data_IF_484290448639
#
_entry.id   IF_484290448639
#
_cell.length_a   1.000
_cell.length_b   1.000
_cell.length_c   1.000
_cell.angle_alpha   90.00
_cell.angle_beta   90.00
_cell.angle_gamma   90.00
#
_symmetry.space_group_name_H-M   'P 1'
#
loop_
_entity.id
_entity.type
_entity.pdbx_description
1 polymer ?
#
# COMPACT_ATOMS: atom_id res chain seq x y z
N UNK A 1 37.04 19.55 60.31
CA UNK A 1 35.79 20.44 59.90
C UNK A 1 35.65 20.71 58.45
N UNK A 2 34.51 19.89 58.14
CA UNK A 2 34.12 19.99 56.90
C UNK A 2 33.85 21.18 55.98
N UNK A 3 35.19 21.77 55.26
CA UNK A 3 34.90 22.64 53.88
C UNK A 3 33.59 22.05 53.10
N UNK A 4 32.19 22.22 52.83
CA UNK A 4 31.51 22.19 52.15
C UNK A 4 31.63 23.53 50.54
N UNK A 5 32.48 23.24 49.98
CA UNK A 5 32.66 23.91 48.67
C UNK A 5 31.48 24.15 47.90
N UNK A 6 30.30 25.02 48.46
CA UNK A 6 29.65 25.57 47.95
C UNK A 6 29.72 26.51 46.41
N UNK A 7 30.27 25.29 45.36
CA UNK A 7 30.51 26.32 44.50
C UNK A 7 29.39 26.71 43.93
N UNK A 8 28.97 27.82 43.39
CA UNK A 8 27.73 28.41 42.89
C UNK A 8 27.78 28.16 41.55
N UNK A 9 26.78 27.19 40.84
CA UNK A 9 26.88 27.06 39.43
C UNK A 9 26.73 28.14 38.80
N UNK A 10 27.46 28.81 37.48
CA UNK A 10 27.34 30.25 37.22
C UNK A 10 26.87 30.06 35.95
N UNK A 11 25.39 31.23 35.92
CA UNK A 11 24.73 31.77 34.72
C UNK A 11 25.31 30.99 33.24
N UNK A 12 26.37 30.78 32.78
CA UNK A 12 27.32 30.79 31.85
C UNK A 12 27.11 28.84 32.03
N UNK A 13 27.22 28.40 33.02
CA UNK A 13 27.49 26.86 32.80
C UNK A 13 26.06 26.15 32.85
N UNK A 14 25.04 26.84 33.49
CA UNK A 14 23.85 26.37 32.89
C UNK A 14 23.56 26.21 31.68
N UNK A 15 23.82 27.49 30.90
CA UNK A 15 23.61 27.67 30.00
C UNK A 15 24.33 26.27 28.37
N UNK A 16 25.99 26.12 29.19
CA UNK A 16 26.51 25.52 28.12
C UNK A 16 25.61 23.97 28.45
N UNK A 17 25.37 23.59 29.47
CA UNK A 17 24.94 22.26 30.31
C UNK A 17 23.57 22.41 29.24
N UNK A 18 22.92 23.17 29.27
CA UNK A 18 21.98 23.58 28.19
C UNK A 18 22.23 22.99 26.94
N UNK A 19 23.14 23.81 26.16
CA UNK A 19 23.78 23.50 24.58
C UNK A 19 23.76 22.03 24.72
N UNK A 20 24.67 21.16 25.62
CA UNK A 20 25.55 20.30 25.87
C UNK A 20 24.18 19.18 25.84
N UNK A 21 23.21 19.40 26.51
CA UNK A 21 22.14 18.36 26.86
C UNK A 21 21.13 18.70 25.32
N UNK A 22 20.78 20.26 25.02
CA UNK A 22 19.87 20.12 23.45
C UNK A 22 21.07 19.68 22.15
N UNK A 23 22.27 19.41 22.02
CA UNK A 23 23.05 18.38 21.34
C UNK A 23 22.85 16.87 21.47
N UNK A 24 22.67 16.56 22.73
CA UNK A 24 23.07 15.10 22.94
C UNK A 24 21.81 14.63 22.47
N UNK A 25 20.40 15.53 22.59
CA UNK A 25 19.12 15.40 22.31
C UNK A 25 18.95 14.70 20.36
N UNK A 26 19.65 15.20 19.79
CA UNK A 26 19.80 14.96 18.17
C UNK A 26 20.01 13.97 17.52
N UNK A 27 20.31 13.36 18.24
CA UNK A 27 20.38 11.86 17.74
C UNK A 27 19.47 11.01 18.31
N UNK A 28 18.76 10.97 19.37
CA UNK A 28 17.33 10.82 19.60
C UNK A 28 16.56 11.48 18.80
N UNK A 29 15.98 12.57 18.76
CA UNK A 29 15.11 12.54 17.89
C UNK A 29 14.69 12.19 16.68
N UNK A 30 16.48 11.90 16.22
CA UNK A 30 16.46 11.31 14.67
C UNK A 30 15.90 10.61 14.62
N UNK A 31 16.46 9.17 15.83
CA UNK A 31 16.20 7.88 15.65
C UNK A 31 14.33 7.29 15.58
N UNK A 32 14.05 8.74 16.50
CA UNK A 32 12.71 8.85 16.76
C UNK A 32 11.62 9.03 15.06
N UNK A 33 12.11 10.10 14.31
CA UNK A 33 11.88 10.40 13.02
C UNK A 33 12.05 8.98 11.96
N UNK A 34 13.09 8.68 12.17
CA UNK A 34 13.73 7.10 11.42
C UNK A 34 12.59 5.91 11.38
N UNK A 35 12.42 5.90 13.12
CA UNK A 35 11.38 4.50 13.12
C UNK A 35 9.57 4.82 13.00
N UNK A 36 9.45 6.32 12.93
CA UNK A 36 7.98 6.50 12.69
C UNK A 36 8.03 6.17 11.07
N UNK A 37 9.48 6.95 10.35
CA UNK A 37 9.06 6.74 8.57
C UNK A 37 9.07 5.40 8.24
N UNK A 38 9.54 4.01 8.90
CA UNK A 38 9.94 3.24 8.38
C UNK A 38 8.78 2.56 9.01
N UNK A 39 7.88 2.43 9.93
CA UNK A 39 6.98 1.88 10.47
C UNK A 39 5.45 2.71 9.47
N UNK A 40 5.43 3.82 8.94
CA UNK A 40 4.50 4.02 8.12
C UNK A 40 4.52 3.48 6.88
N UNK A 41 6.14 3.02 5.90
CA UNK A 41 5.86 2.83 5.06
C UNK A 41 5.82 0.96 5.16
N UNK A 42 6.12 0.30 6.22
CA UNK A 42 5.28 -1.29 6.07
C UNK A 42 3.62 -1.01 6.02
N UNK A 43 3.53 -0.21 6.94
CA UNK A 43 1.99 0.45 7.32
C UNK A 43 0.86 0.56 5.29
N UNK A 44 1.62 1.33 4.95
CA UNK A 44 1.32 1.67 3.48
C UNK A 44 1.28 0.35 2.87
N UNK A 45 2.21 -0.48 2.67
CA UNK A 45 2.38 -1.76 1.72
C UNK A 45 1.58 -2.56 2.07
N UNK A 46 1.02 -2.93 3.53
CA UNK A 46 0.48 -4.25 3.87
C UNK A 46 -1.10 -3.60 3.69
N UNK A 47 -1.25 -2.38 3.73
CA UNK A 47 -2.29 -1.93 3.51
C UNK A 47 -2.90 -1.82 1.76
N UNK A 48 -1.65 -1.56 1.22
CA UNK A 48 -1.94 -1.85 -0.03
C UNK A 48 -2.01 -3.56 -0.78
N UNK A 49 -1.56 -4.54 -0.32
CA UNK A 49 -1.40 -5.72 -0.04
C UNK A 49 -2.82 -6.04 0.09
N UNK A 50 -3.31 -5.54 1.33
CA UNK A 50 -4.64 -6.27 1.59
C UNK A 50 -5.96 -5.72 0.78
N UNK A 51 -5.84 -4.39 0.62
CA UNK A 51 -6.77 -4.02 -0.72
C UNK A 51 -6.94 -4.51 -2.02
N UNK A 52 -5.54 -5.07 -2.82
CA UNK A 52 -5.10 -5.98 -3.77
C UNK A 52 -6.07 -7.20 -3.53
N UNK A 53 -5.97 -7.74 -2.46
CA UNK A 53 -6.46 -9.20 -1.97
C UNK A 53 -7.98 -8.92 -2.04
N UNK A 54 -8.59 -7.85 -1.14
CA UNK A 54 -9.73 -7.87 -0.68
C UNK A 54 -10.45 -7.29 -2.18
N UNK A 55 -9.58 -6.79 -3.22
CA UNK A 55 -10.91 -6.50 -4.67
C UNK A 55 -10.46 -8.07 -5.45
N UNK A 56 -9.47 -8.60 -5.25
CA UNK A 56 -9.60 -9.95 -6.47
C UNK A 56 -10.27 -10.71 -5.39
N UNK A 57 -11.10 -10.82 -4.27
CA UNK A 57 -12.00 -11.81 -3.73
C UNK A 57 -13.57 -11.09 -3.66
N UNK A 58 -13.69 -9.58 -3.70
CA UNK A 58 -14.81 -9.83 -4.42
C UNK A 58 -15.30 -9.68 -5.82
N UNK A 59 -14.27 -9.70 -6.57
CA UNK A 59 -14.33 -10.38 -8.12
C UNK A 59 -14.55 -11.84 -7.96
N UNK A 60 -13.96 -12.66 -7.54
CA UNK A 60 -14.24 -14.26 -7.26
C UNK A 60 -15.59 -14.41 -6.62
N UNK A 61 -15.96 -13.57 -5.96
CA UNK A 61 -17.52 -13.91 -5.73
C UNK A 61 -18.64 -13.39 -6.20
N UNK A 62 -18.24 -12.99 -7.69
CA UNK A 62 -19.45 -12.71 -8.94
C UNK A 62 -19.21 -13.94 -9.99
N UNK A 63 -20.86 -14.18 -10.08
CA UNK A 63 -21.03 -15.65 -10.72
C UNK A 63 -20.65 -15.37 -12.20
N UNK A 64 -19.77 -16.90 -12.57
CA UNK A 64 -18.83 -17.11 -14.31
C UNK A 64 -20.20 -16.33 -15.08
N UNK A 65 -21.29 -16.43 -15.01
CA UNK A 65 -22.41 -15.76 -15.80
C UNK A 65 -21.98 -14.55 -16.09
N UNK A 66 -22.01 -13.68 -15.03
CA UNK A 66 -22.13 -12.00 -15.37
C UNK A 66 -20.78 -11.71 -16.57
N UNK A 67 -19.66 -12.17 -15.97
CA UNK A 67 -18.76 -12.59 -16.84
C UNK A 67 -18.62 -12.95 -18.28
N UNK A 68 -19.10 -13.73 -18.73
CA UNK A 68 -19.94 -14.03 -20.10
C UNK A 68 -20.24 -12.90 -20.97
N UNK A 69 -21.66 -12.20 -19.48
CA UNK A 69 -21.99 -11.08 -20.71
C UNK A 69 -21.35 -10.07 -20.65
N UNK A 70 -20.37 -9.83 -19.79
CA UNK A 70 -19.72 -8.51 -20.00
C UNK A 70 -18.51 -8.09 -20.57
N UNK A 71 -17.81 -9.71 -20.81
CA UNK A 71 -16.70 -9.69 -21.45
C UNK A 71 -16.83 -11.07 -22.57
N UNK A 72 -18.29 -11.94 -23.02
CA UNK A 72 -17.99 -12.24 -24.47
C UNK A 72 -17.15 -11.75 -25.21
N UNK A 73 -17.00 -10.89 -25.31
CA UNK A 73 -16.87 -10.32 -27.26
C UNK A 73 -15.09 -10.13 -26.55
N UNK A 74 -14.48 -10.77 -25.64
CA UNK A 74 -12.93 -10.46 -25.43
C UNK A 74 -12.31 -11.67 -26.04
N UNK A 75 -10.85 -11.47 -26.68
CA UNK A 75 -10.10 -11.70 -27.30
C UNK A 75 -9.38 -12.38 -26.42
N UNK A 76 -9.34 -14.40 -26.44
CA UNK A 76 -8.38 -14.72 -25.82
C UNK A 76 -7.66 -14.22 -24.86
N UNK A 77 -7.12 -14.24 -24.04
CA UNK A 77 -5.98 -13.68 -23.41
C UNK A 77 -5.23 -12.26 -23.50
N UNK A 78 -6.16 -11.37 -23.48
CA UNK A 78 -5.82 -10.22 -23.69
C UNK A 78 -6.88 -9.31 -22.24
N UNK A 79 -5.47 -8.68 -21.82
CA UNK A 79 -6.14 -7.83 -20.56
C UNK A 79 -6.67 -6.68 -20.74
N UNK A 80 -7.95 -6.54 -19.98
CA UNK A 80 -8.97 -5.63 -20.01
C UNK A 80 -9.20 -4.82 -18.69
N UNK A 81 -9.82 -3.82 -18.85
CA UNK A 81 -10.07 -3.42 -17.12
C UNK A 81 -11.34 -3.89 -16.56
N UNK A 82 -10.78 -4.42 -15.21
CA UNK A 82 -12.01 -5.29 -14.64
C UNK A 82 -13.27 -3.89 -14.38
N UNK A 83 -14.72 -4.49 -14.50
CA UNK A 83 -15.99 -3.28 -14.44
C UNK A 83 -15.82 -3.17 -12.89
N UNK A 84 -15.60 -1.83 -12.49
CA UNK A 84 -15.93 -1.40 -11.29
C UNK A 84 -16.98 -1.95 -10.29
N UNK A 85 -17.88 -2.01 -11.09
CA UNK A 85 -19.42 -2.63 -10.21
C UNK A 85 -19.21 -4.17 -9.65
N UNK A 86 -18.07 -4.70 -9.83
CA UNK A 86 -17.65 -6.08 -9.47
C UNK A 86 -16.54 -5.40 -8.38
N UNK A 87 -16.49 -4.45 -7.22
CA UNK A 87 -15.29 -4.53 -6.36
C UNK A 87 -16.02 -2.99 -5.51
N UNK A 88 -17.19 -2.32 -5.39
CA UNK A 88 -17.79 -1.59 -5.07
C UNK A 88 -17.17 -0.57 -3.88
N UNK A 89 -17.17 -1.65 -2.77
CA UNK A 89 -16.55 -1.57 -1.39
C UNK A 89 -15.07 -1.09 -1.24
N UNK A 90 -13.92 -2.09 -1.91
CA UNK A 90 -12.70 -2.00 -1.90
C UNK A 90 -12.33 -0.70 -2.81
N UNK A 91 -13.27 -0.39 -4.27
CA UNK A 91 -12.99 0.47 -4.74
C UNK A 91 -12.54 2.14 -4.24
N UNK A 92 -13.71 2.17 -3.07
CA UNK A 92 -14.23 3.42 -2.17
C UNK A 92 -12.70 3.64 -1.19
N UNK A 93 -12.74 2.49 -0.45
CA UNK A 93 -11.45 2.55 -0.21
C UNK A 93 -10.24 2.99 -0.32
N UNK A 94 -10.01 2.43 -1.50
CA UNK A 94 -8.77 2.53 -2.57
C UNK A 94 -9.10 4.09 -3.05
N UNK A 95 -9.88 4.67 -3.26
CA UNK A 95 -9.94 6.62 -3.69
C UNK A 95 -9.90 7.10 -2.09
N UNK A 96 -9.70 6.82 -1.28
CA UNK A 96 -9.55 7.17 -0.42
C UNK A 96 -8.16 6.76 0.41
N UNK A 97 -7.54 5.80 0.37
CA UNK A 97 -6.22 5.61 -0.19
C UNK A 97 -5.41 6.40 -0.43
N UNK A 98 -6.18 6.83 -1.84
CA UNK A 98 -5.16 7.74 -3.06
C UNK A 98 -5.34 9.48 -2.55
N UNK A 99 -6.59 9.57 -1.88
CA UNK A 99 -6.31 10.81 -0.72
C UNK A 99 -5.01 10.73 0.25
N UNK A 100 -4.72 10.02 0.72
CA UNK A 100 -4.02 9.69 1.71
C UNK A 100 -2.27 9.71 1.19
N UNK A 101 -1.83 9.10 0.22
CA UNK A 101 -1.26 8.64 -0.49
C UNK A 101 -1.27 9.28 -1.93
N UNK A 102 -1.02 10.82 -1.98
CA UNK A 102 -0.80 11.71 -3.42
C UNK A 102 -0.65 11.36 -4.63
N UNK A 103 0.71 10.08 -4.94
CA UNK A 103 0.90 9.33 -5.83
C UNK A 103 0.75 8.11 -6.30
N UNK A 104 -0.16 8.23 -5.47
CA UNK A 104 -0.92 6.86 -5.49
C UNK A 104 -1.92 6.48 -6.65
N UNK A 105 -1.43 5.36 -7.09
CA UNK A 105 -2.52 5.02 -8.57
C UNK A 105 -2.01 3.57 -8.26
N UNK A 106 -3.49 2.77 -9.10
CA UNK A 106 -4.16 1.83 -8.92
C UNK A 106 -4.93 1.39 -10.39
N UNK A 107 -4.43 -0.17 -11.06
CA UNK A 107 -5.15 -0.84 -12.00
C UNK A 107 -5.70 -1.78 -11.68
N UNK A 108 -6.68 -2.46 -12.11
CA UNK A 108 -7.39 -3.69 -11.68
C UNK A 108 -7.64 -4.17 -13.32
N UNK A 109 -7.01 -5.44 -13.80
CA UNK A 109 -7.07 -5.62 -15.39
C UNK A 109 -7.57 -7.28 -14.82
N UNK A 110 -8.52 -8.20 -16.07
CA UNK A 110 -9.15 -8.93 -16.47
C UNK A 110 -8.23 -9.73 -17.23
N UNK A 111 -8.08 -11.09 -17.73
CA UNK A 111 -8.39 -11.43 -18.85
C UNK A 111 -9.05 -12.56 -18.70
N UNK A 112 -9.64 -13.07 -20.01
CA UNK A 112 -10.26 -14.61 -19.92
C UNK A 112 -10.21 -15.71 -20.66
N UNK A 113 -9.35 -16.81 -20.45
CA UNK A 113 -8.75 -18.03 -21.10
C UNK A 113 -10.47 -18.96 -21.23
N UNK A 114 -9.87 -18.90 -22.70
CA UNK A 114 -11.32 -19.86 -23.37
C UNK A 114 -10.82 -20.09 -24.36
N UNK A 115 -10.84 -21.95 -24.09
CA UNK A 115 -10.08 -22.73 -25.41
C UNK A 115 -11.30 -22.92 -26.17
N UNK A 116 -12.51 -22.93 -25.59
CA UNK A 116 -13.36 -22.89 -26.38
C UNK A 116 -14.54 -21.74 -26.58
N UNK A 117 -15.51 -22.07 -27.00
CA UNK A 117 -16.63 -20.90 -26.49
C UNK A 117 -17.05 -20.92 -24.90
N UNK A 118 -16.87 -21.52 -23.85
CA UNK A 118 -16.71 -21.90 -23.02
C UNK A 118 -15.51 -20.82 -21.86
N UNK A 119 -15.24 -20.04 -21.16
CA UNK A 119 -15.07 -19.39 -20.00
C UNK A 119 -14.21 -20.28 -19.36
N UNK A 120 -13.05 -20.98 -19.37
CA UNK A 120 -12.51 -21.80 -18.54
C UNK A 120 -11.49 -22.00 -16.83
N UNK A 121 -11.20 -20.15 -17.54
CA UNK A 121 -10.40 -19.37 -16.56
C UNK A 121 -11.04 -17.83 -16.29
N UNK A 122 -10.83 -17.49 -15.51
CA UNK A 122 -10.69 -15.57 -15.02
C UNK A 122 -9.59 -15.26 -14.89
N UNK A 123 -8.67 -14.34 -15.20
CA UNK A 123 -7.41 -14.16 -13.77
C UNK A 123 -7.66 -12.84 -14.16
N UNK A 124 -7.38 -12.25 -12.66
CA UNK A 124 -7.81 -11.10 -12.12
C UNK A 124 -6.23 -10.27 -11.99
N UNK A 125 -5.36 -9.00 -11.97
CA UNK A 125 -4.92 -8.80 -12.02
C UNK A 125 -5.06 -7.18 -11.23
N UNK A 126 -4.25 -7.53 -9.77
CA UNK A 126 -4.34 -5.75 -9.68
C UNK A 126 -2.89 -5.14 -9.13
N UNK A 127 -2.40 -4.06 -9.97
CA UNK A 127 -1.14 -3.36 -9.88
C UNK A 127 -1.71 -2.18 -9.18
N UNK A 128 -1.10 -2.00 -8.08
CA UNK A 128 -0.81 -0.66 -7.50
C UNK A 128 0.84 -0.21 -7.41
N UNK A 129 0.75 1.25 -7.12
CA UNK A 129 2.24 1.94 -7.13
C UNK A 129 2.08 3.35 -6.66
N UNK A 130 2.92 3.66 -5.45
CA UNK A 130 3.33 4.82 -4.71
C UNK A 130 4.77 5.24 -4.96
N UNK A 131 4.78 6.43 -4.32
CA UNK A 131 6.33 7.00 -4.75
C UNK A 131 5.97 7.21 -2.45
N UNK A 132 7.25 6.73 -2.25
CA UNK A 132 8.14 7.31 -0.57
C UNK A 132 8.75 7.99 -0.73
N UNK A 133 9.19 9.00 0.49
CA UNK A 133 10.53 9.63 0.34
C UNK A 133 10.15 10.97 0.35
N UNK A 134 10.79 11.76 1.53
CA UNK A 134 11.15 13.84 1.05
C UNK A 134 12.29 13.91 0.19
N UNK A 135 13.43 13.07 -0.06
CA UNK A 135 14.60 13.48 -1.25
C UNK A 135 14.73 12.67 -2.06
N UNK A 136 14.61 11.43 -1.43
CA UNK A 136 14.86 9.97 -2.88
C UNK A 136 13.92 9.33 -2.85
N UNK A 137 12.84 10.45 -3.58
CA UNK A 137 11.62 9.07 -4.10
C UNK A 137 11.75 8.12 -4.70
N UNK A 138 11.44 7.04 -4.20
CA UNK A 138 11.48 5.36 -4.30
C UNK A 138 9.93 5.10 -4.74
N UNK A 139 9.63 4.74 -6.40
CA UNK A 139 8.92 4.37 -6.65
C UNK A 139 8.53 3.02 -5.67
N UNK A 140 7.48 2.56 -5.35
CA UNK A 140 6.77 1.15 -5.04
C UNK A 140 5.89 0.94 -5.44
N UNK A 141 5.91 -1.02 -5.82
CA UNK A 141 4.90 -1.37 -6.48
C UNK A 141 4.30 -2.63 -5.78
N UNK A 142 3.36 -2.90 -6.19
CA UNK A 142 2.47 -4.02 -5.62
C UNK A 142 1.87 -4.33 -6.89
N UNK A 143 1.77 -6.01 -7.13
CA UNK A 143 1.24 -6.89 -8.06
C UNK A 143 0.49 -8.15 -7.77
N UNK A 144 -0.80 -8.34 -7.33
CA UNK A 144 -0.96 -9.53 -7.00
C UNK A 144 -1.59 -9.96 -8.40
N UNK A 145 -2.04 -11.33 -8.36
CA UNK A 145 -2.78 -11.78 -9.04
C UNK A 145 -3.59 -13.17 -9.00
N UNK A 146 -4.64 -13.36 -9.49
CA UNK A 146 -5.21 -14.83 -9.23
C UNK A 146 -5.96 -15.22 -10.10
N UNK A 147 -6.41 -16.68 -10.49
CA UNK A 147 -7.47 -17.55 -11.43
C UNK A 147 -8.58 -17.67 -10.87
N UNK A 148 -9.95 -17.35 -11.13
CA UNK A 148 -10.84 -17.51 -10.67
C UNK A 148 -11.04 -18.99 -11.50
N UNK A 149 -11.25 -20.31 -11.39
CA UNK A 149 -11.68 -21.18 -12.15
C UNK A 149 -13.21 -21.79 -12.61
N UNK A 150 -13.74 -21.54 -13.69
CA UNK A 150 -15.19 -22.19 -14.06
C UNK A 150 -14.98 -23.96 -14.08
N UNK A 151 -15.93 -24.01 -12.34
CA UNK A 151 -15.92 -25.89 -12.54
C UNK A 151 -17.18 -26.34 -13.86
N UNK A 152 -17.88 -25.50 -14.30
CA UNK A 152 -18.48 -25.85 -15.42
C UNK A 152 -18.43 -26.05 -16.91
N UNK A 153 -17.07 -25.79 -16.70
CA UNK A 153 -15.67 -25.70 -18.37
C UNK A 153 -15.28 -27.30 -18.06
N UNK A 154 -15.45 -27.96 -16.69
CA UNK A 154 -14.76 -29.31 -17.26
C UNK A 154 -15.56 -30.60 -17.22
#
# INVERSE_FOLDING_TARGET
>A
MFHYKTNGVTLLEIIIAAMIVAIALIPVLSSIQYGNKATVKVNNYSKAERLAQELIEECKHIPVRVYYKDYNALVADKWEVVNEQYFPKTKEVLNDFGKTLKSFSWKAELKVVKPSEIIREIWIRVAMAWKEGDSNVVTRELRLANAIYNPEAD
#
